data_IF_527412896927
#
_entry.id   IF_527412896927
#
_cell.length_a   1.000
_cell.length_b   1.000
_cell.length_c   1.000
_cell.angle_alpha   90.00
_cell.angle_beta   90.00
_cell.angle_gamma   90.00
#
_symmetry.space_group_name_H-M   'P 1'
#
loop_
_entity.id
_entity.type
_entity.pdbx_description
1 polymer ?
#
# COMPACT_ATOMS: atom_id res chain seq x y z
N UNK A 1 -0.60 67.67 26.00
CA UNK A 1 0.49 66.79 25.09
C UNK A 1 0.06 65.04 25.40
N UNK A 2 -0.25 65.17 23.97
CA UNK A 2 -0.78 63.70 23.76
C UNK A 2 1.26 62.94 23.37
N UNK A 3 0.67 62.02 24.03
CA UNK A 3 1.98 60.66 23.80
C UNK A 3 1.42 59.65 23.28
N UNK A 4 0.89 59.32 22.10
CA UNK A 4 0.80 57.98 21.62
C UNK A 4 1.93 56.76 21.63
N UNK A 5 1.71 55.74 22.08
CA UNK A 5 2.73 54.54 21.81
C UNK A 5 2.11 54.09 20.95
N UNK A 6 2.81 53.58 19.65
CA UNK A 6 2.56 52.68 18.34
C UNK A 6 2.75 51.70 18.70
N UNK A 7 1.81 50.65 18.64
CA UNK A 7 2.47 49.28 19.42
C UNK A 7 2.58 48.70 17.43
N UNK A 8 3.84 48.38 17.24
CA UNK A 8 3.98 47.41 16.21
C UNK A 8 4.30 45.92 15.96
N UNK A 9 2.96 45.57 15.96
CA UNK A 9 2.73 44.15 15.43
C UNK A 9 3.85 43.31 14.49
N UNK A 10 4.61 42.56 14.66
CA UNK A 10 5.75 42.17 13.98
C UNK A 10 4.70 40.78 13.50
N UNK A 11 4.03 40.91 12.10
CA UNK A 11 3.76 39.45 11.43
C UNK A 11 4.92 38.91 11.62
N UNK A 12 5.04 37.48 12.11
CA UNK A 12 6.01 36.45 11.95
C UNK A 12 4.98 35.11 10.57
N UNK A 13 5.78 35.18 9.79
CA UNK A 13 5.83 35.22 8.36
C UNK A 13 5.96 33.29 9.04
N UNK A 14 4.90 32.27 8.53
CA UNK A 14 5.18 30.80 8.48
C UNK A 14 6.57 30.54 7.55
N UNK A 15 7.80 31.25 7.46
CA UNK A 15 8.63 30.00 6.73
C UNK A 15 8.77 28.20 6.94
N UNK A 16 7.86 27.53 6.52
CA UNK A 16 7.76 26.48 6.88
C UNK A 16 8.38 25.86 5.46
N UNK A 17 9.91 25.68 5.78
CA UNK A 17 10.96 24.00 5.24
C UNK A 17 10.19 23.75 4.21
N UNK A 18 10.15 24.01 3.17
CA UNK A 18 10.55 22.90 1.74
C UNK A 18 12.04 22.36 2.32
N UNK A 19 12.01 20.99 3.31
CA UNK A 19 12.96 20.52 3.32
C UNK A 19 13.15 19.27 2.13
N UNK A 20 13.63 19.47 1.12
CA UNK A 20 14.25 18.46 0.56
C UNK A 20 14.91 17.42 1.35
N UNK A 21 13.88 16.72 1.67
CA UNK A 21 13.87 15.44 1.70
C UNK A 21 14.14 14.36 -0.01
N UNK A 22 15.86 14.28 0.23
CA UNK A 22 16.14 13.22 -0.77
C UNK A 22 15.27 11.68 -0.78
N UNK A 23 14.24 11.39 -1.43
CA UNK A 23 13.89 9.81 -1.57
C UNK A 23 14.80 8.87 -0.38
N UNK A 24 14.02 8.44 0.10
CA UNK A 24 14.46 7.27 1.25
C UNK A 24 14.28 6.08 0.20
N UNK A 25 15.84 6.00 -0.49
CA UNK A 25 15.84 4.99 -1.19
C UNK A 25 15.91 3.57 -0.29
N UNK A 26 14.58 3.22 0.20
CA UNK A 26 14.18 1.75 0.68
C UNK A 26 15.27 0.74 0.65
N UNK A 27 16.13 0.65 1.25
CA UNK A 27 17.26 -0.64 1.27
C UNK A 27 17.23 -1.85 0.19
N UNK A 28 18.03 -1.45 -0.48
CA UNK A 28 18.04 -2.52 -1.78
C UNK A 28 17.75 -4.35 -1.36
N UNK A 29 16.20 -4.89 -1.91
CA UNK A 29 15.94 -6.09 -1.61
C UNK A 29 17.08 -6.39 -2.01
N UNK A 30 17.59 -7.73 -0.90
CA UNK A 30 18.41 -8.33 -0.46
C UNK A 30 18.07 -9.61 -1.38
N UNK A 31 17.96 -10.02 -2.02
CA UNK A 31 16.81 -10.60 -3.27
C UNK A 31 15.75 -10.90 -3.97
N UNK A 32 16.02 -10.66 -5.06
CA UNK A 32 14.89 -10.60 -6.13
C UNK A 32 14.82 -11.65 -6.92
N UNK A 33 13.80 -12.57 -6.72
CA UNK A 33 13.21 -13.56 -7.54
C UNK A 33 12.24 -13.68 -8.54
N UNK A 34 12.98 -14.32 -9.76
CA UNK A 34 11.34 -14.14 -10.83
C UNK A 34 10.94 -15.61 -10.75
N UNK A 35 9.36 -15.29 -10.47
CA UNK A 35 8.43 -16.44 -10.34
C UNK A 35 7.59 -16.40 -12.24
N UNK A 36 7.37 -17.39 -12.79
CA UNK A 36 6.66 -17.66 -13.65
C UNK A 36 4.97 -17.89 -13.17
N UNK A 37 4.83 -18.30 -12.32
CA UNK A 37 3.50 -18.29 -12.08
C UNK A 37 2.94 -17.84 -10.30
N UNK A 38 1.74 -17.22 -10.61
CA UNK A 38 1.26 -17.00 -9.25
C UNK A 38 1.56 -17.85 -7.90
N UNK A 39 1.15 -19.34 -8.22
CA UNK A 39 0.84 -19.82 -7.50
C UNK A 39 2.34 -20.76 -6.93
N UNK A 40 3.42 -20.64 -7.67
CA UNK A 40 4.53 -20.44 -7.37
C UNK A 40 5.09 -19.62 -6.08
N UNK A 41 4.40 -18.47 -6.73
CA UNK A 41 5.11 -17.46 -5.72
C UNK A 41 4.52 -17.35 -4.49
N UNK A 42 3.64 -17.23 -4.35
CA UNK A 42 2.10 -17.54 -3.04
C UNK A 42 2.72 -18.82 -1.97
N UNK A 43 3.16 -19.93 -2.86
CA UNK A 43 3.81 -21.18 -1.80
C UNK A 43 5.33 -20.65 -1.55
N UNK A 44 5.51 -20.34 -2.24
CA UNK A 44 7.56 -19.81 -1.77
C UNK A 44 7.28 -18.78 -0.80
N UNK A 45 6.10 -17.73 -0.91
CA UNK A 45 5.85 -16.97 -0.20
C UNK A 45 5.33 -17.15 1.42
N UNK A 46 4.72 -18.18 1.51
CA UNK A 46 3.87 -18.63 2.91
C UNK A 46 4.67 -18.89 3.26
N UNK A 47 5.98 -19.85 3.45
CA UNK A 47 6.83 -20.44 4.40
C UNK A 47 7.48 -19.08 4.81
N UNK A 48 7.48 -18.23 4.13
CA UNK A 48 8.65 -17.11 4.51
C UNK A 48 7.98 -15.90 5.44
N UNK A 49 6.53 -16.13 5.05
CA UNK A 49 5.46 -14.79 5.82
C UNK A 49 5.28 -15.21 7.42
N UNK A 50 5.15 -14.10 8.19
CA UNK A 50 4.44 -14.83 9.82
C UNK A 50 3.55 -13.29 9.81
N UNK A 51 2.55 -13.31 11.30
CA UNK A 51 1.40 -11.95 11.38
C UNK A 51 2.58 -11.08 11.63
N UNK A 52 1.74 -9.98 10.96
CA UNK A 52 2.87 -8.86 11.02
C UNK A 52 3.73 -8.25 10.09
N UNK A 53 4.06 -9.63 8.49
CA UNK A 53 4.51 -9.25 7.51
C UNK A 53 3.46 -8.05 6.33
N UNK A 54 4.31 -6.81 6.48
CA UNK A 54 4.04 -6.06 5.69
C UNK A 54 4.40 -6.30 3.80
N UNK A 55 3.00 -5.77 3.17
CA UNK A 55 3.26 -5.89 1.54
C UNK A 55 3.75 -4.63 0.71
N UNK A 56 4.34 -4.30 0.41
CA UNK A 56 3.86 -3.06 -0.41
C UNK A 56 4.09 -3.33 -1.71
N UNK A 57 3.07 -2.31 -2.73
CA UNK A 57 3.49 -2.61 -3.91
C UNK A 57 3.45 -1.37 -4.08
N UNK A 58 4.67 -1.34 -5.53
CA UNK A 58 4.13 -0.19 -6.74
C UNK A 58 3.59 -0.01 -7.49
N UNK A 59 2.85 0.67 -7.60
CA UNK A 59 1.62 1.05 -8.64
C UNK A 59 2.01 2.12 -9.31
N UNK A 60 0.94 2.33 -10.48
CA UNK A 60 0.12 3.89 -10.85
C UNK A 60 -0.80 4.68 -10.64
N UNK A 61 -1.06 4.62 -9.11
CA UNK A 61 -2.04 5.55 -8.71
C UNK A 61 -1.62 7.11 -8.91
N UNK A 62 -1.70 7.81 -9.74
CA UNK A 62 -0.98 8.89 -9.45
C UNK A 62 -1.94 10.13 -8.96
N UNK A 63 -2.53 9.55 -8.15
CA UNK A 63 -2.98 10.68 -6.83
C UNK A 63 -2.09 10.00 -5.47
N UNK A 64 -1.82 9.41 -4.92
CA UNK A 64 -1.08 8.87 -4.04
C UNK A 64 0.65 8.70 -4.71
N UNK A 65 0.68 8.74 -5.80
CA UNK A 65 2.65 9.16 -6.50
C UNK A 65 2.48 10.60 -6.37
N UNK A 66 1.47 12.08 -6.33
CA UNK A 66 1.58 13.01 -6.47
C UNK A 66 1.51 14.10 -5.20
N UNK A 67 0.74 13.03 -4.45
CA UNK A 67 0.81 13.19 -2.84
C UNK A 67 1.77 13.14 -1.91
N UNK A 68 2.48 12.28 -1.89
CA UNK A 68 3.23 11.67 -1.47
C UNK A 68 4.66 11.29 -1.89
N UNK A 69 5.23 11.70 -3.43
CA UNK A 69 6.38 11.72 -3.97
C UNK A 69 6.88 10.06 -3.78
N UNK A 70 6.13 8.81 -3.72
CA UNK A 70 6.95 7.69 -3.34
C UNK A 70 6.17 6.77 -4.47
N UNK A 71 7.24 5.62 -4.76
CA UNK A 71 7.07 4.42 -5.72
C UNK A 71 5.72 3.65 -5.14
N UNK A 72 6.15 3.64 -3.43
CA UNK A 72 4.82 2.60 -2.56
C UNK A 72 3.59 3.48 -2.78
N UNK A 73 2.26 2.75 -3.22
CA UNK A 73 0.73 3.32 -3.53
C UNK A 73 -0.11 2.64 -2.96
N UNK A 74 0.54 1.22 -2.43
CA UNK A 74 -0.17 0.08 -1.63
C UNK A 74 0.53 -0.56 -0.25
N UNK A 75 -0.39 -0.69 0.33
CA UNK A 75 0.14 -1.58 1.47
C UNK A 75 -0.75 -2.69 2.01
N UNK A 76 -0.45 -3.76 2.32
CA UNK A 76 -1.24 -4.97 2.64
C UNK A 76 -0.36 -5.35 4.03
N UNK A 77 -1.30 -6.39 4.84
CA UNK A 77 -0.80 -6.90 6.17
C UNK A 77 -1.26 -8.38 5.81
N UNK A 78 -0.14 -9.09 6.92
CA UNK A 78 -0.22 -10.60 6.98
C UNK A 78 -1.08 -11.07 7.76
N UNK A 79 -1.32 -12.21 8.29
CA UNK A 79 -1.61 -12.62 9.54
C UNK A 79 -2.03 -14.18 9.15
N UNK A 80 -0.86 -15.02 9.95
CA UNK A 80 -1.08 -16.50 9.98
C UNK A 80 -2.32 -17.00 10.53
N UNK A 81 -3.52 -17.54 9.96
CA UNK A 81 -4.13 -18.26 10.61
C UNK A 81 -4.54 -19.88 10.19
N UNK A 82 -4.49 -20.72 11.32
CA UNK A 82 -4.22 -22.12 11.25
C UNK A 82 -3.03 -22.61 10.20
N UNK A 83 -1.87 -21.79 10.10
CA UNK A 83 -0.60 -22.21 9.88
C UNK A 83 -0.97 -21.67 8.02
N UNK A 84 -1.98 -21.09 7.85
CA UNK A 84 -1.83 -20.40 6.64
C UNK A 84 -2.08 -19.05 6.45
N UNK A 85 -1.36 -18.22 5.40
CA UNK A 85 -1.04 -16.50 5.65
C UNK A 85 -2.46 -16.05 4.65
N UNK A 86 -2.93 -15.05 5.60
CA UNK A 86 -4.13 -14.44 4.94
C UNK A 86 -3.83 -13.34 4.67
N UNK A 87 -3.89 -12.41 3.76
CA UNK A 87 -4.21 -10.88 3.68
C UNK A 87 -4.89 -10.02 3.72
N UNK A 88 -4.78 -8.92 4.50
CA UNK A 88 -5.94 -7.70 4.51
C UNK A 88 -4.85 -6.33 4.14
N UNK A 89 -6.03 -6.03 3.27
CA UNK A 89 -6.07 -4.84 2.84
C UNK A 89 -7.03 -3.67 2.24
N UNK A 90 -7.04 -2.34 2.24
CA UNK A 90 -8.43 -1.64 1.69
C UNK A 90 -7.97 -0.92 0.42
N UNK A 91 -8.60 -1.34 -0.58
CA UNK A 91 -8.76 -0.71 -1.62
C UNK A 91 -9.85 -0.14 -2.42
N UNK A 92 -9.74 0.52 -3.65
CA UNK A 92 -11.30 1.24 -4.08
C UNK A 92 -12.16 0.51 -4.65
N UNK A 93 -13.26 0.77 -4.58
CA UNK A 93 -14.53 -0.25 -4.95
C UNK A 93 -15.19 -1.76 -4.15
N UNK A 94 -13.77 -2.10 -3.51
CA UNK A 94 -13.91 -3.36 -2.13
C UNK A 94 -13.77 -3.08 -0.90
N UNK A 95 -13.19 -1.58 -0.31
CA UNK A 95 -13.24 -1.53 0.79
C UNK A 95 -11.88 -2.63 1.73
N UNK A 96 -11.76 -2.68 2.81
CA UNK A 96 -11.38 -3.78 3.49
C UNK A 96 -11.61 -4.79 3.35
N UNK A 97 -11.20 -5.96 3.26
CA UNK A 97 -11.50 -7.52 2.73
C UNK A 97 -10.09 -8.08 3.60
N UNK A 98 -10.48 -9.14 2.97
CA UNK A 98 -9.65 -10.22 4.02
C UNK A 98 -9.00 -11.40 2.44
N UNK A 99 -8.20 -11.86 2.42
CA UNK A 99 -8.05 -12.82 1.15
C UNK A 99 -6.86 -13.83 0.92
N UNK A 100 -6.86 -14.95 0.83
CA UNK A 100 -5.95 -16.12 0.59
C UNK A 100 -4.74 -15.43 -0.14
N UNK A 101 -3.39 -15.35 0.22
CA UNK A 101 -2.37 -15.04 -0.43
C UNK A 101 -2.05 -14.82 -1.72
N UNK A 102 -2.87 -16.30 -2.27
CA UNK A 102 -2.65 -16.44 -3.57
C UNK A 102 -3.59 -15.36 -4.49
N UNK A 103 -4.96 -14.98 -3.64
CA UNK A 103 -5.99 -14.49 -4.11
C UNK A 103 -5.49 -13.18 -4.14
N UNK A 104 -5.02 -12.64 -3.12
CA UNK A 104 -4.44 -11.31 -3.02
C UNK A 104 -3.19 -10.91 -4.23
N UNK A 105 -2.84 -11.70 -4.38
CA UNK A 105 -1.25 -11.52 -5.39
C UNK A 105 -1.80 -11.76 -6.94
N UNK A 106 -3.36 -12.54 -6.94
CA UNK A 106 -3.79 -12.60 -8.61
C UNK A 106 -4.56 -11.00 -8.78
N UNK A 107 -4.52 -10.30 -7.74
CA UNK A 107 -5.16 -9.06 -7.73
C UNK A 107 -4.44 -7.69 -8.30
N UNK A 108 -2.94 -7.84 -8.00
CA UNK A 108 -1.85 -7.08 -7.37
C UNK A 108 -1.44 -6.99 -9.11
N UNK A 109 -2.01 -6.90 -10.16
CA UNK A 109 -1.41 -7.35 -11.43
C UNK A 109 -1.37 -5.55 -12.60
N UNK A 110 -0.20 -5.33 -13.13
CA UNK A 110 1.14 -6.16 -12.79
C UNK A 110 1.92 -4.95 -11.34
N UNK A 111 2.66 -6.19 -10.69
CA UNK A 111 2.88 -5.19 -9.17
C UNK A 111 4.32 -5.54 -9.15
N UNK A 112 5.60 -4.90 -8.79
CA UNK A 112 6.57 -4.84 -7.56
C UNK A 112 5.76 -4.87 -6.44
N UNK A 113 5.99 -5.69 -5.94
CA UNK A 113 5.70 -6.08 -4.15
C UNK A 113 6.98 -6.41 -3.14
N UNK A 114 6.81 -5.50 -2.38
CA UNK A 114 7.90 -5.57 -1.99
C UNK A 114 7.79 -5.86 -0.20
N UNK A 115 8.10 -7.12 0.22
CA UNK A 115 7.98 -7.79 1.43
C UNK A 115 8.82 -6.63 3.06
N UNK A 116 8.14 -6.79 3.96
CA UNK A 116 8.80 -5.96 5.13
C UNK A 116 8.10 -6.79 6.17
N UNK A 117 9.28 -7.91 6.98
CA UNK A 117 8.99 -8.48 7.67
C UNK A 117 9.30 -7.88 9.06
N UNK A 118 8.37 -8.14 10.10
CA UNK A 118 8.63 -7.38 11.59
C UNK A 118 9.75 -8.05 12.41
N UNK A 119 10.98 -7.47 12.87
CA UNK A 119 11.98 -7.63 13.36
C UNK A 119 11.92 -9.00 14.98
N UNK A 120 10.74 -8.74 15.28
CA UNK A 120 10.62 -9.93 16.34
C UNK A 120 9.25 -10.36 15.97
N UNK A 121 8.60 -11.79 16.03
CA UNK A 121 7.84 -12.56 16.06
C UNK A 121 6.71 -12.15 16.96
N UNK A 122 5.60 -11.50 16.31
CA UNK A 122 4.42 -10.91 17.52
C UNK A 122 4.40 -12.25 18.65
N UNK A 123 3.84 -11.69 19.48
CA UNK A 123 3.32 -12.85 20.75
C UNK A 123 1.88 -12.79 20.67
N UNK A 124 1.18 -14.37 20.96
CA UNK A 124 -0.41 -14.59 20.68
C UNK A 124 -0.79 -13.31 21.27
N UNK A 125 -0.70 -12.63 22.26
CA UNK A 125 -1.73 -11.37 22.52
C UNK A 125 -1.97 -10.62 21.23
N UNK A 126 -0.48 -10.06 21.02
CA UNK A 126 -0.18 -9.37 20.08
C UNK A 126 -0.91 -9.91 18.50
N UNK A 127 -0.56 -10.87 18.60
CA UNK A 127 -1.96 -11.79 17.21
C UNK A 127 -3.05 -11.45 17.03
N UNK A 128 -3.48 -11.92 18.12
CA UNK A 128 -5.40 -11.70 18.46
C UNK A 128 -5.63 -10.29 18.37
N UNK A 129 -4.52 -9.40 19.26
CA UNK A 129 -4.93 -7.97 19.27
C UNK A 129 -5.32 -7.43 17.67
N UNK A 130 -3.94 -7.64 17.14
CA UNK A 130 -3.51 -6.87 15.56
C UNK A 130 -4.97 -7.82 14.48
N UNK A 131 -5.07 -9.34 14.55
CA UNK A 131 -6.55 -9.75 14.29
C UNK A 131 -7.78 -9.32 14.04
N UNK A 132 -7.63 -9.35 15.31
CA UNK A 132 -9.31 -8.72 15.93
C UNK A 132 -9.56 -7.44 15.54
N UNK A 133 -8.39 -6.17 15.47
CA UNK A 133 -8.46 -5.09 14.84
C UNK A 133 -8.45 -5.02 13.27
N UNK A 134 -8.16 -5.84 13.00
CA UNK A 134 -8.00 -6.05 11.32
C UNK A 134 -9.86 -6.28 10.72
N UNK A 135 -10.11 -7.77 11.25
CA UNK A 135 -11.18 -8.38 11.22
C UNK A 135 -12.52 -6.83 11.66
N UNK A 136 -12.37 -6.54 12.67
CA UNK A 136 -13.13 -5.02 13.13
C UNK A 136 -13.34 -4.34 12.02
N UNK A 137 -12.27 -4.02 10.86
CA UNK A 137 -12.99 -2.81 9.95
C UNK A 137 -13.12 -3.51 8.63
N UNK A 138 -13.21 -5.04 8.46
CA UNK A 138 -14.05 -5.79 7.54
C UNK A 138 -15.02 -5.37 6.92
N UNK A 139 -15.18 -4.77 5.81
CA UNK A 139 -16.16 -4.32 4.80
C UNK A 139 -16.31 -2.53 5.27
N UNK A 140 -15.51 -2.22 5.71
CA UNK A 140 -15.50 -0.63 5.97
C UNK A 140 -15.30 -0.26 4.19
N UNK A 141 -15.78 1.05 3.36
CA UNK A 141 -15.85 1.31 2.54
C UNK A 141 -13.97 1.88 2.15
N UNK A 142 -13.47 2.10 1.24
CA UNK A 142 -12.20 2.89 0.89
C UNK A 142 -12.70 4.37 0.87
N UNK A 143 -11.18 4.86 0.99
CA UNK A 143 -11.59 6.33 1.23
C UNK A 143 -10.37 6.92 1.69
N UNK A 144 -9.65 7.87 0.68
CA UNK A 144 -8.77 8.76 0.82
C UNK A 144 -9.07 9.87 1.32
N UNK A 145 -10.38 10.36 1.63
CA UNK A 145 -10.92 11.69 1.98
C UNK A 145 -10.09 12.01 3.03
N UNK A 146 -9.71 11.23 4.45
CA UNK A 146 -9.32 11.01 5.57
C UNK A 146 -7.97 11.39 5.24
N UNK A 147 -7.01 10.90 4.17
CA UNK A 147 -5.67 11.54 4.31
C UNK A 147 -5.82 13.53 3.42
N UNK A 148 -6.73 13.83 3.17
CA UNK A 148 -6.59 15.34 2.74
C UNK A 148 -6.77 15.63 3.75
N UNK A 149 -7.90 15.44 4.12
CA UNK A 149 -8.38 16.45 5.81
C UNK A 149 -7.81 15.97 6.90
N UNK A 150 -6.86 15.28 7.11
CA UNK A 150 -6.52 14.85 8.31
C UNK A 150 -6.98 14.45 9.48
N UNK A 151 -8.85 14.67 8.84
CA UNK A 151 -9.47 14.01 10.22
C UNK A 151 -10.54 12.30 9.79
N UNK A 152 -10.63 11.81 10.61
CA UNK A 152 -11.43 10.41 10.31
C UNK A 152 -12.59 10.85 10.16
N UNK A 153 -13.27 10.31 8.93
CA UNK A 153 -14.53 10.01 8.34
C UNK A 153 -15.39 8.87 7.56
N UNK A 154 -15.92 8.60 7.18
CA UNK A 154 -16.32 7.59 6.72
C UNK A 154 -15.39 6.74 5.51
N UNK A 155 -15.08 4.83 5.84
CA UNK A 155 -14.27 4.65 4.99
C UNK A 155 -12.82 4.43 5.43
N UNK A 156 -11.84 3.88 5.13
CA UNK A 156 -10.47 3.58 5.54
C UNK A 156 -9.67 3.65 3.80
N UNK A 157 -8.39 3.91 4.12
CA UNK A 157 -7.42 3.63 3.36
C UNK A 157 -6.61 2.67 3.30
N UNK A 158 -5.63 1.85 2.58
CA UNK A 158 -4.82 0.98 3.14
C UNK A 158 -3.96 1.24 4.03
N UNK A 159 -2.98 2.23 4.13
CA UNK A 159 -1.74 2.61 4.98
C UNK A 159 -2.77 3.27 6.76
N UNK A 160 -3.44 3.59 6.47
CA UNK A 160 -4.41 4.00 7.87
C UNK A 160 -4.86 2.38 8.57
N UNK A 161 -5.57 2.20 7.41
CA UNK A 161 -6.01 0.63 8.36
C UNK A 161 -4.41 0.00 8.94
N UNK A 162 -3.38 -0.20 8.11
CA UNK A 162 -2.27 -0.69 8.74
C UNK A 162 -1.73 -0.30 10.14
N UNK A 163 -1.65 1.35 9.79
CA UNK A 163 -0.66 2.01 11.18
C UNK A 163 -2.13 1.86 12.51
N UNK A 164 -3.45 1.86 11.96
CA UNK A 164 -4.69 1.70 13.15
C UNK A 164 -3.83 -0.13 14.19
N UNK A 165 -3.84 -0.81 13.17
CA UNK A 165 -3.58 -2.36 13.71
C UNK A 165 -2.55 -2.28 14.38
N UNK A 166 -1.47 -1.81 13.91
CA UNK A 166 -0.06 -1.57 14.25
C UNK A 166 0.17 -0.90 15.37
N UNK A 167 -0.93 0.12 15.73
CA UNK A 167 -1.04 0.59 16.90
C UNK A 167 -1.57 0.03 18.24
N UNK A 168 -2.34 -0.58 17.95
CA UNK A 168 -3.22 -1.57 19.09
C UNK A 168 -2.47 -2.35 19.45
N UNK A 169 -1.14 -2.96 18.68
CA UNK A 169 -0.38 -3.87 19.19
C UNK A 169 0.51 -3.42 19.98
N UNK A 170 0.60 -1.85 20.02
CA UNK A 170 1.95 -1.42 21.06
C UNK A 170 3.20 -0.91 19.77
N UNK A 171 2.92 -1.73 18.49
CA UNK A 171 4.61 -2.05 17.73
C UNK A 171 4.55 -0.49 16.97
N UNK A 172 3.78 -0.26 16.41
CA UNK A 172 3.98 1.58 15.63
C UNK A 172 3.16 2.43 16.43
N UNK A 173 2.88 3.78 16.48
CA UNK A 173 2.41 4.69 16.51
C UNK A 173 2.50 5.60 15.39
N UNK A 174 1.26 6.81 15.23
CA UNK A 174 1.17 7.85 14.35
C UNK A 174 0.81 8.92 15.02
N UNK A 175 1.16 10.07 15.12
CA UNK A 175 1.06 11.18 15.41
C UNK A 175 -0.59 11.62 15.06
N UNK A 176 -1.06 11.49 13.31
CA UNK A 176 -2.00 11.39 12.89
C UNK A 176 -1.89 10.16 11.93
N UNK A 177 -2.85 9.07 12.60
CA UNK A 177 -2.68 8.29 11.88
C UNK A 177 -3.78 8.67 10.25
N UNK A 178 -4.83 9.04 10.18
CA UNK A 178 -5.26 9.19 8.52
C UNK A 178 -4.23 9.96 7.60
N UNK A 179 -3.03 10.64 8.27
CA UNK A 179 -2.27 11.20 7.48
C UNK A 179 -1.08 10.12 6.80
N UNK A 180 -1.15 8.81 7.77
CA UNK A 180 0.45 8.07 7.42
C UNK A 180 -0.28 7.83 5.54
N UNK A 181 0.55 7.72 5.06
CA UNK A 181 0.97 7.47 3.50
C UNK A 181 1.65 6.10 3.64
N UNK A 182 1.23 5.31 2.64
CA UNK A 182 2.22 4.05 2.36
C UNK A 182 3.77 4.36 1.95
N UNK A 183 3.94 5.28 1.61
CA UNK A 183 5.49 5.72 2.13
C UNK A 183 5.93 6.39 3.39
N UNK A 184 4.68 7.11 4.03
CA UNK A 184 5.36 7.70 5.23
C UNK A 184 5.16 6.53 6.57
N UNK A 185 4.87 5.17 5.82
CA UNK A 185 4.91 3.82 6.88
C UNK A 185 6.21 3.36 6.60
N UNK A 186 6.21 3.24 5.16
CA UNK A 186 7.55 2.29 5.08
C UNK A 186 8.75 3.13 5.27
N UNK A 187 8.67 4.31 5.59
CA UNK A 187 9.75 5.11 6.48
C UNK A 187 9.89 4.99 7.67
N UNK A 188 8.33 5.29 9.03
CA UNK A 188 8.77 4.90 9.84
C UNK A 188 9.09 3.45 10.00
N UNK A 189 8.61 2.63 9.42
CA UNK A 189 8.77 1.31 9.80
C UNK A 189 10.51 0.97 9.68
N UNK A 190 11.40 1.74 8.96
CA UNK A 190 12.63 1.23 8.42
C UNK A 190 13.30 2.15 9.43
N UNK A 191 12.94 3.58 9.79
CA UNK A 191 13.64 4.49 10.90
C UNK A 191 13.05 3.82 12.51
N UNK A 192 12.57 3.48 12.41
CA UNK A 192 11.87 2.58 13.76
C UNK A 192 12.59 1.52 14.20
N UNK A 193 13.71 0.99 13.00
CA UNK A 193 13.95 -0.20 13.17
C UNK A 193 13.05 -1.01 13.81
N UNK A 194 11.89 -1.10 13.30
CA UNK A 194 10.59 -2.58 13.85
C UNK A 194 10.76 -3.64 12.91
N UNK A 195 11.16 -3.12 11.77
CA UNK A 195 11.10 -4.20 10.03
C UNK A 195 12.24 -4.08 9.35
N UNK A 196 12.45 -5.18 8.83
CA UNK A 196 13.36 -5.33 7.62
C UNK A 196 13.03 -5.63 6.53
N UNK A 197 13.60 -4.88 5.38
CA UNK A 197 13.32 -5.55 4.13
C UNK A 197 13.71 -7.17 4.11
N UNK A 198 12.90 -8.18 3.27
CA UNK A 198 12.96 -8.86 3.40
C UNK A 198 12.95 -9.30 1.72
N UNK A 199 12.20 -9.53 0.66
CA UNK A 199 12.55 -9.92 -0.48
C UNK A 199 11.29 -8.48 -1.49
N UNK A 200 11.64 -8.65 -2.13
CA UNK A 200 11.13 -7.81 -3.54
C UNK A 200 10.74 -8.58 -4.74
N UNK A 201 9.83 -8.91 -4.85
CA UNK A 201 9.27 -9.76 -6.50
C UNK A 201 8.76 -8.70 -7.88
N UNK A 202 9.04 -9.30 -8.44
CA UNK A 202 8.26 -8.17 -9.91
C UNK A 202 7.53 -9.63 -10.13
N UNK A 203 5.84 -8.77 -10.64
CA UNK A 203 4.80 -10.11 -11.16
C UNK A 203 4.74 -9.35 -12.94
N UNK A 204 5.39 -9.72 -13.44
CA UNK A 204 4.76 -9.99 -15.09
C UNK A 204 3.14 -10.15 -14.82
N UNK A 205 2.40 -9.77 -16.30
CA UNK A 205 1.35 -9.51 -16.42
C UNK A 205 1.53 -11.22 -17.32
N UNK A 206 0.93 -12.08 -17.21
CA UNK A 206 1.17 -13.34 -18.16
C UNK A 206 0.87 -12.58 -19.34
N UNK A 207 1.12 -12.81 -20.35
CA UNK A 207 1.04 -12.10 -22.12
C UNK A 207 -0.74 -13.49 -22.19
N UNK A 208 -1.28 -11.86 -22.47
CA UNK A 208 -2.44 -12.59 -22.79
C UNK A 208 -2.62 -13.78 -24.32
N UNK A 209 -3.37 -14.47 -24.15
CA UNK A 209 -3.04 -15.58 -24.84
C UNK A 209 -3.82 -15.44 -26.14
N UNK A 210 -3.04 -14.39 -27.16
CA UNK A 210 -3.17 -13.83 -28.51
C UNK A 210 -4.34 -15.03 -29.12
N UNK A 211 -5.71 -13.93 -29.21
CA UNK A 211 -6.47 -15.03 -30.25
C UNK A 211 -6.10 -15.19 -31.74
N UNK A 212 -5.70 -16.14 -32.30
CA UNK A 212 -5.64 -15.86 -34.28
C UNK A 212 -6.92 -15.64 -34.77
N UNK A 213 -6.31 -14.63 -35.28
CA UNK A 213 -6.82 -14.07 -36.11
C UNK A 213 -7.45 -15.08 -37.29
N UNK A 214 -9.03 -14.34 -37.57
CA UNK A 214 -9.55 -15.37 -38.74
C UNK A 214 -9.17 -14.86 -39.71
N UNK A 215 -9.54 -13.79 -39.97
CA UNK A 215 -9.16 -12.57 -41.30
C UNK A 215 -8.57 -10.91 -40.85
N UNK A 216 -8.58 -9.79 -41.62
CA UNK A 216 -8.57 -9.00 -41.31
C UNK A 216 -9.24 -8.52 -40.51
N UNK A 217 -10.67 -8.17 -40.86
CA UNK A 217 -11.28 -7.53 -40.11
C UNK A 217 -11.39 -8.40 -38.47
N UNK A 218 -11.14 -9.43 -38.21
CA UNK A 218 -10.89 -10.15 -37.06
C UNK A 218 -10.32 -9.81 -36.17
N UNK A 219 -8.97 -9.35 -36.71
CA UNK A 219 -7.50 -8.67 -36.33
C UNK A 219 -7.77 -7.16 -36.13
N UNK A 220 -8.27 -6.37 -36.81
CA UNK A 220 -8.85 -4.85 -36.65
C UNK A 220 -9.60 -4.72 -35.08
N UNK A 221 -10.75 -5.74 -34.60
CA UNK A 221 -11.04 -5.97 -33.71
C UNK A 221 -10.16 -6.55 -32.75
N UNK A 222 -9.59 -7.45 -32.32
CA UNK A 222 -8.47 -7.77 -31.71
C UNK A 222 -8.00 -6.33 -31.30
N UNK A 223 -6.83 -5.54 -32.19
CA UNK A 223 -6.49 -4.95 -31.82
C UNK A 223 -7.16 -3.51 -31.48
N UNK A 224 -8.08 -2.89 -31.60
CA UNK A 224 -9.57 -2.61 -30.89
C UNK A 224 -10.15 -2.57 -29.91
N UNK A 225 -10.25 -4.21 -29.43
CA UNK A 225 -10.74 -4.58 -27.80
C UNK A 225 -9.41 -4.31 -26.98
N UNK A 226 -8.16 -4.67 -27.98
CA UNK A 226 -6.23 -4.69 -26.89
C UNK A 226 -6.45 -3.34 -27.05
N UNK A 227 -6.53 -2.38 -27.39
CA UNK A 227 -6.14 -0.65 -27.47
C UNK A 227 -6.95 -0.32 -26.49
N UNK A 228 -8.40 -0.22 -26.41
CA UNK A 228 -9.08 -0.27 -25.39
C UNK A 228 -9.44 -0.76 -23.99
N UNK A 229 -9.26 -2.05 -23.92
CA UNK A 229 -8.88 -2.34 -22.76
C UNK A 229 -7.26 -1.70 -22.04
N UNK A 230 -6.47 -1.66 -22.74
CA UNK A 230 -5.10 -1.39 -22.05
C UNK A 230 -5.18 0.25 -21.59
N UNK A 231 -6.19 0.96 -22.79
CA UNK A 231 -6.31 2.47 -21.88
C UNK A 231 -7.39 2.29 -20.84
N UNK A 232 -8.11 1.61 -20.59
CA UNK A 232 -9.39 1.58 -19.57
C UNK A 232 -8.21 0.92 -18.42
N UNK A 233 -7.33 0.07 -18.35
CA UNK A 233 -6.34 0.09 -17.48
C UNK A 233 -5.36 0.79 -16.86
N UNK A 234 -5.21 1.88 -18.05
CA UNK A 234 -4.46 2.33 -17.46
C UNK A 234 -4.90 4.02 -16.38
N UNK A 235 -6.08 4.45 -17.29
CA UNK A 235 -6.79 5.19 -16.89
C UNK A 235 -7.75 4.48 -15.67
N UNK A 236 -7.93 3.47 -14.95
CA UNK A 236 -8.42 3.13 -13.71
C UNK A 236 -6.90 2.86 -13.02
N UNK A 237 -5.68 2.66 -13.67
CA UNK A 237 -4.63 2.63 -12.38
C UNK A 237 -4.53 4.32 -11.88
N UNK A 238 -4.51 4.75 -13.28
CA UNK A 238 -3.91 6.42 -12.42
C UNK A 238 -5.16 7.13 -11.61
N UNK A 239 -6.71 6.58 -11.47
CA UNK A 239 -7.77 7.28 -10.56
C UNK A 239 -7.77 6.37 -9.49
N UNK A 240 -7.81 4.84 -9.34
CA UNK A 240 -7.78 4.02 -8.26
C UNK A 240 -6.50 3.03 -7.97
N UNK A 241 -6.48 3.10 -6.37
CA UNK A 241 -5.32 1.98 -6.14
C UNK A 241 -5.85 1.08 -6.20
N UNK A 242 -5.10 -0.29 -7.29
CA UNK A 242 -5.06 -1.39 -7.73
C UNK A 242 -4.09 -2.17 -6.63
#
# INVERSE_FOLDING_TARGET
MSLFLSIAVLASTPQDLQRNEQPVEAARPQMTLNFTTFDQLADSLSSRVQTGTLLFSKGDCLAVRIFTQSPYTHVAMIVMRNGEPVVYDSMNGTGARCLTLKNYLNTQRPATIHVFQPRSVFSEDMTEEYERLLDQKLGTPYSIKHHLTGKRTNGIHCAEYAIDALSACDLMQAKSPPKVSPASLVKGIVQARRYVPAITFELEKPPAVAEKPRNWCHQLWIDTKNCTSACCVKLRGWVLCQ
#
